data_IF_435465969156
#
_entry.id   IF_435465969156
#
_cell.length_a   1.000
_cell.length_b   1.000
_cell.length_c   1.000
_cell.angle_alpha   90.00
_cell.angle_beta   90.00
_cell.angle_gamma   90.00
#
_symmetry.space_group_name_H-M   'P 1'
#
loop_
_entity.id
_entity.type
_entity.pdbx_description
1 polymer ?
#
# COMPACT_ATOMS: atom_id res chain seq x y z
N UNK A 1 4.42 18.00 -5.15
CA UNK A 1 3.56 17.50 -6.60
C UNK A 1 3.73 15.70 -6.87
N UNK A 2 4.27 15.36 -7.45
CA UNK A 2 4.33 14.16 -7.34
C UNK A 2 4.14 13.20 -6.23
N UNK A 3 4.33 12.80 -4.78
CA UNK A 3 3.85 12.59 -3.51
C UNK A 3 2.08 13.01 -3.54
N UNK A 4 2.47 13.89 -3.69
CA UNK A 4 0.70 14.59 -2.96
C UNK A 4 -0.49 14.04 -4.27
N UNK A 5 0.13 13.63 -5.38
CA UNK A 5 -0.67 13.22 -6.45
C UNK A 5 -0.89 11.58 -5.93
N UNK A 6 0.23 10.83 -5.92
CA UNK A 6 0.12 9.64 -5.40
C UNK A 6 -0.71 9.33 -4.35
N UNK A 7 -0.56 10.48 -3.50
CA UNK A 7 -1.21 9.52 -1.97
C UNK A 7 -2.87 10.43 -2.51
N UNK A 8 -3.51 11.46 -2.72
CA UNK A 8 -4.73 11.78 -3.28
C UNK A 8 -5.29 10.59 -3.90
N UNK A 9 -4.38 10.03 -4.60
CA UNK A 9 -4.88 8.76 -5.79
C UNK A 9 -5.56 7.26 -4.74
N UNK A 10 -4.46 7.11 -3.84
CA UNK A 10 -5.03 6.16 -3.00
C UNK A 10 -5.59 5.91 -1.56
N UNK A 11 -5.97 7.14 -1.40
CA UNK A 11 -7.03 7.20 -0.65
C UNK A 11 -7.87 7.24 -0.69
N UNK A 12 -8.95 7.00 -1.59
CA UNK A 12 -10.05 6.25 -1.65
C UNK A 12 -9.75 4.41 -1.55
N UNK A 13 -8.73 4.38 -2.02
CA UNK A 13 -8.74 2.37 -1.62
C UNK A 13 -8.62 2.43 -0.01
N UNK A 14 -7.65 3.19 0.70
CA UNK A 14 -7.50 3.10 1.80
C UNK A 14 -8.62 3.20 2.61
N UNK A 15 -9.67 4.29 2.24
CA UNK A 15 -10.88 4.63 2.92
C UNK A 15 -12.27 3.32 2.59
N UNK A 16 -11.86 2.66 1.85
CA UNK A 16 -12.36 1.26 1.16
C UNK A 16 -12.03 0.20 2.05
N UNK A 17 -11.12 0.12 2.33
CA UNK A 17 -10.32 -0.99 2.88
C UNK A 17 -10.66 -0.74 4.53
N UNK A 18 -10.61 0.39 5.10
CA UNK A 18 -11.04 1.02 6.61
C UNK A 18 -12.76 0.55 6.60
N UNK A 19 -13.14 1.06 5.58
CA UNK A 19 -15.19 0.50 5.50
C UNK A 19 -15.35 -1.14 5.63
N UNK A 20 -14.15 -1.55 4.75
CA UNK A 20 -14.75 -3.53 4.76
C UNK A 20 -14.19 -3.96 5.53
N UNK A 21 -12.80 -2.96 6.67
CA UNK A 21 -12.38 -3.71 7.86
C UNK A 21 -13.52 -3.61 9.00
N UNK A 22 -13.66 -2.32 9.15
CA UNK A 22 -14.78 -2.08 10.09
C UNK A 22 -15.99 -2.80 10.13
N UNK A 23 -16.96 -3.15 8.72
CA UNK A 23 -17.37 -3.53 8.41
C UNK A 23 -17.82 -5.93 8.43
N UNK A 24 -16.11 -5.90 8.30
CA UNK A 24 -16.46 -7.17 8.56
C UNK A 24 -16.08 -7.64 10.07
N UNK A 25 -15.98 -6.66 11.16
CA UNK A 25 -15.00 -6.79 12.32
C UNK A 25 -16.68 -7.13 12.97
N UNK A 26 -17.34 -5.93 12.92
CA UNK A 26 -19.03 -5.35 13.43
C UNK A 26 -19.64 -7.12 13.21
N UNK A 27 -19.74 -7.62 11.65
CA UNK A 27 -20.00 -8.63 11.35
C UNK A 27 -19.67 -9.47 11.79
N UNK A 28 -18.32 -9.75 12.51
CA UNK A 28 -17.56 -10.84 13.36
C UNK A 28 -18.35 -11.14 14.67
N UNK A 29 -17.96 -9.71 14.84
CA UNK A 29 -18.66 -9.61 16.62
C UNK A 29 -20.21 -9.76 16.69
N UNK A 30 -21.23 -10.41 16.11
CA UNK A 30 -22.40 -10.72 15.98
C UNK A 30 -22.55 -12.32 15.51
N UNK A 31 -21.95 -12.65 14.33
CA UNK A 31 -22.06 -13.75 13.68
C UNK A 31 -20.84 -15.25 14.26
N UNK A 32 -19.63 -14.65 14.43
CA UNK A 32 -18.91 -15.92 15.22
C UNK A 32 -18.62 -16.07 16.37
N UNK A 33 -18.22 -17.05 17.05
CA UNK A 33 -18.01 -17.20 18.42
C UNK A 33 -16.97 -16.06 19.43
N UNK A 34 -17.41 -15.88 20.12
CA UNK A 34 -16.61 -14.54 21.00
C UNK A 34 -15.16 -14.54 21.10
N UNK A 35 -14.74 -15.86 20.78
CA UNK A 35 -12.94 -15.89 21.21
C UNK A 35 -12.40 -15.16 19.45
N UNK A 36 -13.22 -15.18 18.39
CA UNK A 36 -12.97 -15.18 17.17
C UNK A 36 -13.55 -13.71 16.24
N UNK A 37 -14.58 -13.17 17.22
CA UNK A 37 -14.92 -11.99 17.21
C UNK A 37 -14.36 -11.08 18.00
N UNK A 38 -13.52 -11.25 19.08
CA UNK A 38 -12.97 -10.52 19.69
C UNK A 38 -11.06 -10.30 19.20
N UNK A 39 -10.97 -11.00 18.62
CA UNK A 39 -9.60 -10.86 17.47
C UNK A 39 -9.49 -10.18 16.75
N UNK A 40 -10.47 -9.71 15.87
CA UNK A 40 -10.63 -8.23 15.33
C UNK A 40 -10.02 -7.23 16.27
N UNK A 41 -10.26 -6.68 17.09
CA UNK A 41 -10.14 -5.84 17.99
C UNK A 41 -8.86 -5.79 18.45
N UNK A 42 -8.26 -6.48 18.81
CA UNK A 42 -6.56 -6.52 19.05
C UNK A 42 -6.01 -5.61 18.71
N UNK A 43 -4.75 -5.36 19.15
CA UNK A 43 -4.62 -4.04 19.35
C UNK A 43 -3.24 -4.60 18.04
N UNK A 44 -2.97 -5.69 17.29
CA UNK A 44 -2.37 -5.93 16.04
C UNK A 44 -2.78 -5.75 15.07
N UNK A 45 -3.88 -6.52 14.66
CA UNK A 45 -5.36 -6.02 13.69
C UNK A 45 -5.40 -4.96 13.95
N UNK A 46 -5.91 -3.98 14.51
CA UNK A 46 -6.26 -2.52 14.15
C UNK A 46 -4.93 -1.83 14.18
N UNK A 47 -3.65 -1.90 14.11
CA UNK A 47 -2.73 -1.14 14.00
C UNK A 47 -2.52 -1.61 12.44
N UNK A 48 -2.42 -3.13 12.34
CA UNK A 48 -1.94 -3.97 11.20
C UNK A 48 -3.07 -2.68 10.01
N UNK A 49 -4.47 -3.06 10.00
CA UNK A 49 -4.82 -1.90 9.15
C UNK A 49 -4.91 -0.57 9.39
N UNK A 50 -4.89 -0.02 10.59
CA UNK A 50 -4.65 1.39 10.13
C UNK A 50 -3.52 1.99 9.42
N UNK A 51 -2.16 1.33 9.94
CA UNK A 51 -0.74 1.70 9.60
C UNK A 51 -0.26 0.34 8.05
N UNK A 52 -0.36 -0.47 8.43
CA UNK A 52 0.27 -1.08 6.82
C UNK A 52 -0.72 -1.30 5.84
N UNK A 53 -2.00 -0.76 5.67
CA UNK A 53 -2.81 -0.37 4.59
C UNK A 53 -2.42 0.59 3.89
N UNK A 54 -2.34 1.76 4.49
CA UNK A 54 -1.36 3.14 3.94
C UNK A 54 -0.08 3.03 3.72
N UNK A 55 0.38 2.53 3.89
CA UNK A 55 2.07 1.72 3.88
C UNK A 55 1.89 1.08 2.30
N UNK A 56 1.03 -0.09 2.10
CA UNK A 56 1.18 -0.67 0.92
C UNK A 56 0.40 -0.47 -0.04
N UNK A 57 -0.92 0.82 0.10
CA UNK A 57 -1.40 1.67 -0.69
C UNK A 57 -0.57 2.45 -1.50
N UNK A 58 0.32 3.51 -0.88
CA UNK A 58 1.27 3.88 -1.16
C UNK A 58 2.78 3.47 -1.75
N UNK A 59 2.81 2.20 -1.18
CA UNK A 59 4.17 1.87 -2.12
C UNK A 59 3.40 0.82 -3.75
N UNK A 60 2.10 0.70 -3.36
CA UNK A 60 1.52 -0.04 -5.31
C UNK A 60 1.15 1.59 -5.91
N UNK A 61 1.11 2.18 -4.92
CA UNK A 61 0.42 3.72 -6.09
C UNK A 61 2.15 3.88 -6.46
N UNK A 62 2.69 4.36 -5.74
CA UNK A 62 4.40 5.07 -6.06
C UNK A 62 5.21 3.64 -7.19
N UNK A 63 5.06 2.57 -6.90
CA UNK A 63 5.51 1.57 -8.33
C UNK A 63 4.43 1.70 -8.89
N UNK A 64 2.85 2.11 -9.36
CA UNK A 64 1.97 2.27 -10.82
C UNK A 64 3.14 3.45 -11.53
N UNK A 65 2.86 4.54 -10.49
CA UNK A 65 3.66 5.98 -11.20
C UNK A 65 5.22 5.69 -11.84
N UNK A 66 5.69 4.93 -11.37
CA UNK A 66 7.36 5.00 -11.81
C UNK A 66 7.20 3.95 -12.81
N UNK A 67 6.40 2.71 -13.43
CA UNK A 67 6.32 2.05 -13.99
C UNK A 67 5.34 2.33 -15.11
N UNK A 68 4.66 3.13 -14.65
CA UNK A 68 3.94 3.62 -16.24
C UNK A 68 4.70 4.76 -16.84
N UNK A 69 6.09 5.36 -16.22
CA UNK A 69 7.12 6.45 -17.03
C UNK A 69 8.22 5.29 -17.31
N UNK A 70 8.06 4.02 -17.15
CA UNK A 70 9.05 2.85 -18.19
C UNK A 70 8.28 2.54 -19.32
N UNK A 71 7.04 1.83 -19.26
CA UNK A 71 6.10 1.50 -19.92
C UNK A 71 6.15 1.72 -21.09
N UNK A 72 6.42 1.80 -22.61
CA UNK A 72 5.64 2.06 -23.93
C UNK A 72 4.34 1.97 -24.79
N UNK A 73 3.35 1.16 -23.79
CA UNK A 73 2.68 0.74 -24.06
C UNK A 73 1.31 0.63 -22.65
N UNK A 74 0.48 0.76 -22.55
CA UNK A 74 -0.53 0.95 -21.99
C UNK A 74 -0.83 -0.57 -21.44
N UNK A 75 -0.73 -1.60 -22.42
CA UNK A 75 -1.24 -3.05 -21.83
C UNK A 75 0.28 -3.73 -21.08
N UNK A 76 1.36 -2.94 -21.41
CA UNK A 76 2.88 -4.00 -20.65
C UNK A 76 2.72 -3.15 -19.19
N UNK A 77 2.67 -1.56 -18.99
CA UNK A 77 2.10 -1.12 -17.51
C UNK A 77 1.67 -1.48 -16.90
N UNK A 78 0.90 -1.98 -17.44
CA UNK A 78 -0.53 -2.92 -16.33
C UNK A 78 0.05 -4.09 -15.87
N UNK A 79 0.13 -4.89 -16.90
CA UNK A 79 1.00 -6.37 -16.28
C UNK A 79 1.96 -6.51 -15.43
N UNK A 80 3.26 -5.30 -15.34
CA UNK A 80 3.71 -5.24 -14.83
C UNK A 80 3.52 -4.63 -13.38
N UNK A 81 2.72 -3.46 -13.32
CA UNK A 81 2.50 -3.24 -12.07
C UNK A 81 1.71 -4.06 -11.29
N UNK A 82 0.95 -4.96 -12.10
CA UNK A 82 0.63 -6.24 -11.34
C UNK A 82 1.08 -7.14 -10.55
N UNK A 83 2.13 -7.45 -10.68
CA UNK A 83 3.28 -8.16 -10.69
C UNK A 83 4.50 -7.61 -9.32
N UNK A 84 4.67 -6.23 -9.81
CA UNK A 84 4.70 -5.65 -7.99
C UNK A 84 4.06 -5.35 -7.20
N UNK A 85 2.54 -6.04 -7.40
CA UNK A 85 1.69 -5.26 -6.26
C UNK A 85 1.38 -6.73 -5.86
N UNK A 86 1.49 -7.72 -6.18
CA UNK A 86 1.58 -9.39 -5.92
C UNK A 86 2.60 -9.99 -4.04
N UNK A 87 3.60 -9.32 -4.53
CA UNK A 87 4.56 -9.25 -2.78
C UNK A 87 4.04 -8.82 -1.93
N UNK A 88 3.44 -7.14 -2.17
CA UNK A 88 2.62 -6.56 -1.08
C UNK A 88 0.99 -6.73 -0.84
N UNK A 89 0.34 -8.07 -1.22
CA UNK A 89 -0.54 -8.69 -1.25
C UNK A 89 -0.21 -9.53 -0.45
N UNK A 90 0.71 -9.93 -0.13
CA UNK A 90 1.18 -11.26 0.68
C UNK A 90 2.27 -10.41 2.44
N UNK A 91 2.76 -9.28 1.99
CA UNK A 91 2.47 -8.28 3.25
C UNK A 91 1.15 -8.07 4.22
N UNK A 92 0.34 -8.08 3.49
CA UNK A 92 -1.00 -7.89 4.40
C UNK A 92 -1.45 -9.58 5.27
N UNK A 93 -1.04 -10.22 5.25
CA UNK A 93 -0.92 -11.40 5.93
C UNK A 93 -0.09 -11.41 7.62
N UNK A 94 0.93 -10.27 7.21
CA UNK A 94 1.98 -10.03 8.40
C UNK A 94 0.90 -9.94 9.88
N UNK A 95 -0.46 -9.27 9.96
CA UNK A 95 -1.41 -8.96 11.08
C UNK A 95 -1.67 -10.76 11.80
N UNK A 96 -2.00 -11.50 10.88
CA UNK A 96 -2.62 -12.92 11.07
C UNK A 96 -1.21 -13.64 12.00
N UNK A 97 -0.26 -13.27 12.24
CA UNK A 97 0.89 -13.67 13.23
C UNK A 97 0.86 -13.29 14.71
N UNK A 98 -0.35 -12.43 14.88
CA UNK A 98 -0.22 -12.05 16.28
C UNK A 98 0.92 -11.64 17.30
N UNK A 99 2.38 -11.06 16.17
CA UNK A 99 2.93 -10.50 16.29
C UNK A 99 3.93 -9.13 16.57
N UNK A 100 3.52 -8.03 17.47
CA UNK A 100 3.40 -6.50 17.48
C UNK A 100 4.75 -6.49 16.48
N UNK A 101 6.09 -7.11 17.29
CA UNK A 101 7.70 -7.26 16.24
C UNK A 101 7.52 -7.16 15.31
N UNK A 102 7.01 -8.24 15.14
CA UNK A 102 6.56 -8.55 13.31
C UNK A 102 6.35 -7.58 12.47
N UNK A 103 4.88 -7.03 13.07
CA UNK A 103 4.53 -6.24 12.37
C UNK A 103 5.00 -4.30 12.51
N UNK A 104 5.43 -4.41 13.66
CA UNK A 104 6.39 -3.12 13.43
C UNK A 104 7.62 -2.95 12.42
N UNK A 105 8.59 -4.05 12.48
CA UNK A 105 9.40 -3.89 11.37
C UNK A 105 8.60 -4.06 10.33
N UNK A 106 7.97 -4.57 9.78
CA UNK A 106 7.42 -4.79 8.62
C UNK A 106 6.69 -3.21 7.87
N UNK A 107 6.18 -2.48 9.21
CA UNK A 107 5.80 -1.32 8.59
C UNK A 107 6.83 -0.64 8.61
N UNK A 108 7.75 -0.37 9.54
CA UNK A 108 9.48 0.13 9.28
C UNK A 108 10.17 -0.18 7.88
N UNK A 109 10.64 -1.45 7.56
CA UNK A 109 10.52 -1.69 6.22
C UNK A 109 10.14 -1.33 5.20
N UNK A 110 8.60 -1.26 5.18
CA UNK A 110 7.87 -0.79 3.91
C UNK A 110 8.12 0.81 4.00
N UNK A 111 7.93 1.43 5.35
CA UNK A 111 7.84 3.07 5.39
C UNK A 111 9.62 3.40 4.62
N UNK A 112 10.90 2.12 4.71
CA UNK A 112 12.33 2.85 4.40
C UNK A 112 12.04 2.47 2.71
N UNK A 113 11.23 1.67 2.55
CA UNK A 113 10.60 1.15 0.81
C UNK A 113 9.98 2.31 0.23
N UNK A 114 9.02 2.88 0.73
CA UNK A 114 8.33 4.01 0.16
C UNK A 114 8.99 5.20 0.20
N UNK A 115 10.11 5.48 1.21
CA UNK A 115 10.96 6.46 1.03
C UNK A 115 11.99 6.21 0.26
N UNK A 116 12.60 5.36 -0.07
CA UNK A 116 13.81 5.46 -0.88
C UNK A 116 13.01 5.31 -2.46
N UNK A 117 11.85 4.69 -2.16
CA UNK A 117 11.51 5.18 -4.29
C UNK A 117 10.71 6.05 -4.68
N UNK A 118 10.41 7.30 -2.92
CA UNK A 118 10.00 8.07 -3.44
C UNK A 118 11.30 9.26 -3.99
N UNK A 119 12.01 8.88 -3.36
CA UNK A 119 13.39 9.66 -3.93
C UNK A 119 13.79 9.18 -5.09
N UNK A 120 13.37 8.05 -5.52
CA UNK A 120 14.28 7.48 -6.65
C UNK A 120 13.00 7.73 -8.21
N UNK A 121 11.61 8.12 -7.97
CA UNK A 121 10.97 8.61 -8.15
C UNK A 121 11.08 9.98 -8.73
N UNK A 122 11.56 10.57 -7.67
CA UNK A 122 11.98 12.14 -8.15
C UNK A 122 12.88 12.39 -8.73
N UNK A 123 13.97 11.60 -8.69
CA UNK A 123 15.19 11.60 -9.63
C UNK A 123 15.06 11.52 -10.68
N UNK A 124 14.48 10.15 -11.10
CA UNK A 124 13.97 9.82 -12.30
C UNK A 124 13.05 11.06 -13.40
N UNK A 125 11.91 11.71 -12.36
CA UNK A 125 11.24 12.56 -13.46
C UNK A 125 12.27 13.75 -13.40
N UNK A 126 13.08 14.30 -12.57
CA UNK A 126 13.87 15.53 -12.83
C UNK A 126 14.61 15.16 -13.89
N UNK A 127 15.30 14.18 -14.49
CA UNK A 127 15.86 13.75 -15.16
C UNK A 127 15.31 13.83 -16.85
N UNK A 128 13.85 13.41 -16.67
CA UNK A 128 13.03 13.64 -17.84
C UNK A 128 12.37 15.00 -18.48
N UNK A 129 12.99 16.12 -17.82
CA UNK A 129 12.03 17.14 -17.84
C UNK A 129 13.62 18.02 -18.57
N UNK A 130 14.63 17.64 -18.78
CA UNK A 130 15.49 18.75 -19.52
C UNK A 130 15.21 18.06 -21.24
N UNK A 131 14.51 17.11 -21.66
CA UNK A 131 14.74 16.89 -23.01
C UNK A 131 13.58 17.14 -23.39
N UNK A 132 12.31 17.38 -22.96
CA UNK A 132 10.74 18.12 -23.65
C UNK A 132 11.45 19.18 -23.81
N UNK A 133 12.35 19.55 -24.50
CA UNK A 133 11.89 20.67 -25.67
C UNK A 133 10.72 20.59 -26.29
N UNK A 134 9.63 20.98 -26.25
CA UNK A 134 8.68 20.90 -27.44
C UNK A 134 9.51 21.56 -28.59
N UNK A 135 9.31 20.58 -29.61
CA UNK A 135 9.33 20.64 -30.71
C UNK A 135 7.51 19.88 -31.15
#
# INVERSE_FOLDING_TARGET
LLLGKTLVAVLPAIGLTWACYVGSALAAAVIAPAPVGAHFFRAHYALGFSVLVPLVAFLAGISGVIVSAYARDVRGAQSLSGFVVLPLMGVALVPLVDSLWLLAATCCLLALLGFWLSRLAARLFQRGEILTRWR
#
